data_IF_341398592411
#
_entry.id   IF_341398592411
#
_cell.length_a   1.000
_cell.length_b   1.000
_cell.length_c   1.000
_cell.angle_alpha   90.00
_cell.angle_beta   90.00
_cell.angle_gamma   90.00
#
_symmetry.space_group_name_H-M   'P 1'
#
loop_
_entity.id
_entity.type
_entity.pdbx_description
1 polymer ?
#
# COMPACT_ATOMS: atom_id res chain seq x y z
N UNK A 1 -3.19 -28.19 62.16
CA UNK A 1 -2.12 -27.17 63.08
C UNK A 1 -0.94 -27.20 62.58
N UNK A 2 -0.57 -25.64 61.65
CA UNK A 2 -0.18 -25.02 62.44
C UNK A 2 -0.38 -23.41 61.54
N UNK A 3 -0.88 -22.30 61.41
CA UNK A 3 -0.81 -21.04 60.77
C UNK A 3 0.26 -20.30 61.17
N UNK A 4 1.02 -19.41 60.30
CA UNK A 4 1.31 -18.21 59.92
C UNK A 4 1.98 -17.96 58.25
N UNK A 5 1.64 -17.11 57.50
CA UNK A 5 1.33 -15.45 57.54
C UNK A 5 2.35 -14.35 57.93
N UNK A 6 2.42 -13.68 57.20
CA UNK A 6 3.14 -12.32 57.36
C UNK A 6 4.56 -12.54 57.49
N UNK A 7 5.29 -11.39 56.28
CA UNK A 7 5.06 -10.10 55.59
C UNK A 7 5.45 -9.57 54.88
N UNK A 8 4.77 -8.32 53.92
CA UNK A 8 5.45 -8.00 52.72
C UNK A 8 6.44 -7.27 53.00
N UNK A 9 7.66 -7.18 52.16
CA UNK A 9 8.16 -6.37 52.42
C UNK A 9 9.18 -5.86 50.60
N UNK A 10 8.27 -4.93 49.92
CA UNK A 10 8.72 -4.45 48.50
C UNK A 10 9.75 -3.61 48.59
N UNK A 11 10.97 -4.34 48.03
CA UNK A 11 12.40 -3.50 47.58
C UNK A 11 12.31 -3.49 46.22
N UNK A 12 11.85 -2.05 46.00
CA UNK A 12 11.89 -1.22 44.81
C UNK A 12 12.91 -1.57 43.91
N UNK A 13 13.77 -1.87 43.50
CA UNK A 13 15.05 -2.24 42.79
C UNK A 13 15.05 -1.33 41.11
N UNK A 14 14.66 -0.15 41.38
CA UNK A 14 14.94 0.54 39.57
C UNK A 14 15.62 0.43 38.71
N UNK A 15 15.92 -0.38 38.47
CA UNK A 15 17.14 -0.49 37.06
C UNK A 15 16.53 -0.09 35.98
N UNK A 16 16.80 1.29 35.81
CA UNK A 16 16.45 1.91 34.69
C UNK A 16 17.30 1.08 33.35
N UNK A 17 16.82 0.08 32.79
CA UNK A 17 17.08 -0.23 31.33
C UNK A 17 16.92 0.85 30.36
N UNK A 18 17.81 1.77 29.47
CA UNK A 18 17.29 1.95 28.72
C UNK A 18 16.63 1.33 27.38
N UNK A 19 15.24 1.05 27.04
CA UNK A 19 15.14 0.78 26.10
C UNK A 19 14.91 1.54 24.75
N UNK A 20 15.80 1.01 24.38
CA UNK A 20 16.09 1.78 22.86
C UNK A 20 15.14 1.11 22.45
N UNK A 21 14.36 0.92 22.29
CA UNK A 21 12.85 1.17 20.86
C UNK A 21 13.09 1.74 19.66
N UNK A 22 14.40 0.68 19.10
CA UNK A 22 14.31 0.79 17.64
C UNK A 22 13.21 0.58 16.40
N UNK A 23 12.32 1.16 16.66
CA UNK A 23 11.20 1.10 15.17
C UNK A 23 12.34 0.89 14.34
N UNK A 24 11.90 -0.49 13.62
CA UNK A 24 11.94 -0.73 12.26
C UNK A 24 11.86 0.23 11.06
N UNK A 25 12.88 1.41 11.04
CA UNK A 25 13.08 2.29 10.22
C UNK A 25 12.67 1.79 8.49
N UNK A 26 11.47 1.86 7.83
CA UNK A 26 10.65 2.01 6.78
C UNK A 26 11.91 2.43 6.31
N UNK A 27 12.93 1.95 5.15
CA UNK A 27 13.40 2.70 4.20
C UNK A 27 13.14 3.06 2.95
N UNK A 28 11.56 3.64 3.22
CA UNK A 28 11.10 4.44 2.65
C UNK A 28 10.03 5.60 3.31
N UNK A 29 11.11 6.35 4.90
CA UNK A 29 10.51 7.39 5.23
C UNK A 29 11.76 8.21 5.20
N UNK A 30 11.50 9.07 3.93
CA UNK A 30 11.90 9.94 3.48
C UNK A 30 11.54 11.44 4.30
N UNK A 31 12.16 12.02 5.32
CA UNK A 31 12.04 13.11 5.57
C UNK A 31 12.15 13.92 4.77
N UNK A 32 11.58 15.09 4.41
CA UNK A 32 12.10 16.18 3.75
C UNK A 32 13.30 17.28 4.31
N UNK A 33 14.25 16.72 4.25
CA UNK A 33 15.16 17.61 4.84
C UNK A 33 15.85 18.10 3.80
N UNK A 34 15.84 19.37 3.65
CA UNK A 34 15.83 20.77 2.80
C UNK A 34 17.64 20.61 3.12
N UNK A 35 18.61 19.90 2.25
CA UNK A 35 19.89 19.77 2.10
C UNK A 35 20.18 20.51 0.71
N UNK A 36 20.32 21.49 0.79
CA UNK A 36 21.12 22.55 -0.36
C UNK A 36 22.75 21.86 -0.04
N UNK A 37 23.02 20.49 -0.84
CA UNK A 37 23.82 19.95 -1.28
C UNK A 37 24.44 19.06 -2.15
N UNK A 38 25.33 18.97 -3.23
CA UNK A 38 25.63 18.16 -3.87
C UNK A 38 24.52 17.81 -5.17
N UNK A 39 24.55 18.22 -6.32
CA UNK A 39 23.94 17.40 -7.20
C UNK A 39 23.87 16.16 -7.41
N UNK A 40 23.07 15.36 -7.61
CA UNK A 40 22.42 14.55 -8.24
C UNK A 40 22.02 14.97 -9.60
N UNK A 41 22.44 14.83 -10.75
CA UNK A 41 21.79 15.03 -12.14
C UNK A 41 21.10 14.17 -11.84
N UNK A 42 19.57 14.83 -12.18
CA UNK A 42 18.16 14.41 -12.51
C UNK A 42 18.36 14.31 -13.98
N UNK A 43 17.34 13.41 -14.63
CA UNK A 43 17.58 13.73 -15.93
C UNK A 43 16.53 14.18 -16.60
N UNK A 44 16.15 15.25 -15.66
CA UNK A 44 15.05 16.17 -16.79
C UNK A 44 15.37 17.04 -15.67
N UNK A 45 15.19 18.13 -16.29
CA UNK A 45 14.93 19.75 -15.58
C UNK A 45 13.33 20.06 -16.11
N UNK A 46 12.67 20.82 -14.76
CA UNK A 46 11.95 20.88 -14.37
C UNK A 46 12.09 22.13 -14.34
N UNK A 47 11.02 22.99 -15.18
CA UNK A 47 11.15 24.09 -15.09
C UNK A 47 9.91 25.00 -14.47
N UNK A 48 8.70 24.47 -14.40
CA UNK A 48 7.61 24.94 -13.35
C UNK A 48 6.84 23.62 -13.32
N UNK A 49 6.27 23.22 -12.08
CA UNK A 49 5.31 22.59 -11.66
C UNK A 49 3.89 23.38 -11.83
N UNK A 50 2.98 23.15 -11.86
CA UNK A 50 1.76 24.22 -11.84
C UNK A 50 0.75 23.37 -11.55
N UNK A 51 -0.11 22.89 -10.48
CA UNK A 51 -1.28 22.22 -9.70
C UNK A 51 -2.33 23.46 -10.17
N UNK A 52 -3.25 23.07 -11.00
CA UNK A 52 -4.39 24.40 -10.87
C UNK A 52 -5.16 23.79 -9.88
N UNK A 53 -4.99 25.07 -9.06
CA UNK A 53 -5.75 24.80 -7.10
C UNK A 53 -6.90 25.49 -8.08
N UNK A 54 -8.15 25.12 -8.20
CA UNK A 54 -9.30 25.09 -7.84
C UNK A 54 -10.49 24.09 -7.60
N UNK A 55 -10.29 22.81 -6.86
CA UNK A 55 -11.05 21.86 -6.36
C UNK A 55 -9.70 20.32 -6.58
N UNK A 56 -9.66 20.13 -4.94
CA UNK A 56 -9.36 18.45 -4.89
C UNK A 56 -10.41 17.71 -5.31
N UNK A 57 -10.17 17.46 -6.97
CA UNK A 57 -10.65 16.52 -7.66
C UNK A 57 -9.57 15.47 -8.10
N UNK A 58 -10.02 14.39 -7.64
CA UNK A 58 -8.98 13.17 -7.76
C UNK A 58 -8.21 12.51 -8.53
N UNK A 59 -6.33 12.76 -8.89
CA UNK A 59 -6.38 12.35 -10.28
C UNK A 59 -5.42 13.13 -10.88
N UNK A 60 -3.63 13.16 -10.15
CA UNK A 60 -2.80 13.48 -10.87
C UNK A 60 -2.62 13.79 -12.38
N UNK A 61 -3.34 14.28 -13.28
CA UNK A 61 -3.05 14.85 -14.31
C UNK A 61 -1.68 15.45 -14.48
N UNK A 62 -0.96 14.92 -14.15
CA UNK A 62 0.41 15.68 -13.64
C UNK A 62 0.81 16.21 -15.21
N UNK A 63 0.23 17.98 -15.64
CA UNK A 63 0.62 18.33 -16.91
C UNK A 63 2.31 18.94 -17.05
N UNK A 64 2.70 18.26 -17.05
CA UNK A 64 4.66 18.28 -17.34
C UNK A 64 4.77 19.25 -18.76
N UNK A 65 4.84 20.58 -18.60
CA UNK A 65 4.81 21.53 -19.30
C UNK A 65 6.66 21.35 -19.64
N UNK A 66 6.97 21.13 -21.00
CA UNK A 66 8.55 21.34 -21.07
C UNK A 66 8.84 20.18 -22.31
N UNK A 67 10.00 20.69 -22.94
CA UNK A 67 10.95 19.10 -24.41
C UNK A 67 11.15 17.92 -23.27
N UNK A 68 10.58 16.99 -23.92
CA UNK A 68 10.47 15.49 -23.12
C UNK A 68 12.07 14.98 -23.91
N UNK A 69 13.28 15.34 -23.21
CA UNK A 69 14.21 14.25 -23.54
C UNK A 69 14.15 13.02 -22.61
N UNK A 70 14.57 12.32 -23.52
CA UNK A 70 14.38 10.70 -23.36
C UNK A 70 16.06 10.43 -22.18
N UNK A 71 15.40 9.80 -20.93
CA UNK A 71 16.19 9.97 -19.86
C UNK A 71 17.52 8.91 -19.96
N UNK A 72 17.71 8.83 -21.04
CA UNK A 72 18.39 7.50 -20.79
C UNK A 72 18.19 6.31 -20.31
N UNK A 73 18.97 5.11 -20.78
CA UNK A 73 18.53 3.83 -19.94
C UNK A 73 18.86 3.92 -19.05
N UNK A 74 18.02 3.44 -17.74
CA UNK A 74 18.25 3.29 -16.33
C UNK A 74 19.46 2.20 -16.34
N UNK A 75 20.55 1.98 -15.61
CA UNK A 75 21.11 0.92 -14.97
C UNK A 75 20.15 -0.53 -14.50
N UNK A 76 20.10 -1.57 -15.11
CA UNK A 76 19.46 -2.74 -14.27
C UNK A 76 19.51 -2.67 -12.83
N UNK A 77 20.31 -2.45 -11.73
CA UNK A 77 20.21 -2.33 -10.66
C UNK A 77 19.85 -1.29 -9.96
N UNK A 78 19.55 -0.27 -10.73
CA UNK A 78 19.36 1.39 -10.09
C UNK A 78 17.21 1.67 -9.91
N UNK A 79 16.95 2.00 -8.78
CA UNK A 79 15.58 2.72 -8.45
C UNK A 79 15.67 3.36 -9.42
N UNK A 80 14.11 3.23 -10.34
CA UNK A 80 13.93 4.24 -11.23
C UNK A 80 13.30 5.35 -10.41
N UNK A 81 13.71 6.72 -10.48
CA UNK A 81 13.45 7.62 -9.97
C UNK A 81 11.84 8.11 -10.06
N UNK A 82 11.52 7.75 -10.81
CA UNK A 82 10.05 7.96 -12.12
C UNK A 82 9.16 7.06 -10.79
N UNK A 83 9.34 5.44 -9.90
CA UNK A 83 8.87 5.00 -9.22
C UNK A 83 7.49 5.60 -8.57
N UNK A 84 8.15 7.25 -8.11
CA UNK A 84 6.93 7.87 -7.35
C UNK A 84 5.55 8.39 -8.32
N UNK A 85 6.11 7.98 -9.33
CA UNK A 85 4.61 8.47 -10.55
C UNK A 85 3.87 7.56 -10.93
N UNK A 86 4.10 5.59 -10.64
CA UNK A 86 3.74 4.98 -10.80
C UNK A 86 2.50 4.03 -10.30
N UNK A 87 1.18 4.05 -10.60
CA UNK A 87 0.31 3.47 -9.27
C UNK A 87 0.58 2.04 -8.86
N UNK A 88 1.11 1.72 -8.04
CA UNK A 88 1.24 0.62 -7.96
C UNK A 88 0.00 -0.40 -8.14
N UNK A 89 -1.42 -0.45 -8.10
CA UNK A 89 -2.25 -1.32 -8.56
C UNK A 89 -2.21 -1.27 -9.99
N UNK A 90 -1.49 -0.30 -11.21
CA UNK A 90 -1.37 -0.89 -12.35
C UNK A 90 -0.37 -1.97 -12.39
N UNK A 91 0.44 -2.29 -11.84
CA UNK A 91 1.57 -3.43 -11.97
C UNK A 91 1.38 -4.30 -12.11
N UNK A 92 1.76 -5.73 -13.05
CA UNK A 92 1.26 -7.05 -12.92
C UNK A 92 1.67 -7.65 -12.47
N UNK A 93 1.09 -8.45 -11.99
CA UNK A 93 0.97 -9.48 -10.99
C UNK A 93 0.27 -11.00 -11.69
N UNK A 94 1.32 -12.34 -11.00
CA UNK A 94 0.68 -13.44 -11.26
C UNK A 94 -0.44 -13.44 -10.53
N UNK A 95 -1.76 -14.14 -10.50
CA UNK A 95 -2.60 -14.98 -9.87
C UNK A 95 -2.27 -16.67 -9.58
N UNK A 96 -1.35 -16.77 -8.68
CA UNK A 96 -1.01 -17.89 -8.14
C UNK A 96 -1.01 -17.64 -6.61
N UNK A 97 -2.22 -18.34 -6.04
CA UNK A 97 -2.76 -18.36 -4.87
C UNK A 97 -1.78 -19.71 -4.27
N UNK A 98 -1.30 -19.36 -2.89
CA UNK A 98 -0.52 -20.05 -1.56
C UNK A 98 -2.25 -21.19 -1.33
N UNK A 99 -1.66 -21.82 -0.79
CA UNK A 99 -2.45 -23.03 -0.45
C UNK A 99 -3.65 -23.24 0.76
N UNK A 100 -3.36 -22.29 1.33
CA UNK A 100 -3.91 -21.31 2.32
C UNK A 100 -4.56 -20.18 2.47
N UNK A 101 -4.29 -19.76 0.96
CA UNK A 101 -5.52 -18.45 0.65
C UNK A 101 -7.07 -19.37 -0.09
N UNK A 102 -7.98 -19.30 1.04
CA UNK A 102 -8.97 -19.97 0.13
C UNK A 102 -10.32 -19.09 -0.23
N UNK A 103 -9.95 -17.45 0.61
CA UNK A 103 -10.99 -16.96 0.65
C UNK A 103 -11.00 -15.57 -0.11
N UNK A 104 -11.63 -14.69 -1.27
CA UNK A 104 -11.46 -13.33 -1.27
C UNK A 104 -10.79 -12.55 -0.72
N UNK A 105 -11.00 -12.18 0.31
CA UNK A 105 -10.49 -11.54 1.47
C UNK A 105 -8.99 -11.63 1.24
N UNK A 106 -8.53 -12.69 1.64
CA UNK A 106 -7.00 -13.70 1.55
C UNK A 106 -6.33 -13.39 0.54
N UNK A 107 -6.84 -13.42 -0.78
CA UNK A 107 -6.70 -13.45 -1.89
C UNK A 107 -6.51 -11.59 -2.40
N UNK A 108 -7.29 -10.89 -1.91
CA UNK A 108 -7.15 -9.32 -2.27
C UNK A 108 -5.68 -9.26 -1.05
N UNK A 109 -5.52 -9.78 0.28
CA UNK A 109 -4.64 -9.11 1.02
C UNK A 109 -3.38 -9.36 0.41
N UNK A 110 -3.21 -10.86 0.08
CA UNK A 110 -1.93 -11.34 -0.70
C UNK A 110 -1.36 -10.41 -2.05
N UNK A 111 -2.67 -9.74 -2.82
CA UNK A 111 -2.29 -8.97 -4.16
C UNK A 111 -1.67 -7.81 -3.59
N UNK A 112 -2.50 -7.41 -2.34
CA UNK A 112 -1.93 -5.46 -1.87
C UNK A 112 -1.21 -5.58 -1.21
N UNK A 113 -0.08 -6.66 -0.11
CA UNK A 113 0.33 -6.89 -0.02
C UNK A 113 1.79 -5.88 -0.25
N UNK A 114 2.67 -6.34 -1.30
CA UNK A 114 3.83 -5.62 -2.28
C UNK A 114 3.18 -4.31 -2.46
N UNK A 115 2.07 -4.16 -3.06
CA UNK A 115 1.50 -2.87 -3.12
C UNK A 115 1.43 -1.82 -2.02
N UNK A 116 1.24 -1.86 -0.98
CA UNK A 116 1.22 -1.31 0.19
C UNK A 116 -0.17 -0.73 0.58
N UNK A 117 -1.42 -1.15 -0.66
CA UNK A 117 -2.94 -0.85 -0.10
C UNK A 117 -3.25 -1.71 0.91
N UNK A 118 -3.89 -1.44 1.61
CA UNK A 118 -4.81 -2.23 3.05
C UNK A 118 -6.30 -2.41 2.25
N UNK A 119 -7.05 -3.44 2.69
CA UNK A 119 -8.64 -3.60 2.91
C UNK A 119 -9.22 -3.25 3.54
N UNK A 120 -10.61 -2.54 3.33
CA UNK A 120 -11.21 -1.93 4.48
C UNK A 120 -12.46 -2.32 3.61
N UNK A 121 -12.94 -2.83 4.69
CA UNK A 121 -14.68 -3.52 4.68
C UNK A 121 -15.33 -2.84 5.61
N UNK A 122 -14.79 -1.93 7.21
CA UNK A 122 -16.10 -1.44 7.82
C UNK A 122 -15.59 0.21 7.31
N UNK A 123 -16.84 1.06 8.05
CA UNK A 123 -16.38 2.81 7.60
C UNK A 123 -14.96 3.09 7.70
N UNK A 124 -14.69 3.94 6.67
CA UNK A 124 -15.41 4.24 5.62
C UNK A 124 -15.97 3.40 4.55
N UNK A 125 -15.89 1.81 4.46
CA UNK A 125 -16.40 0.88 3.20
C UNK A 125 -17.96 1.09 3.38
N UNK A 126 -18.80 0.67 2.20
CA UNK A 126 -20.20 0.18 2.48
C UNK A 126 -20.10 -1.42 3.82
N UNK A 127 -21.25 -1.66 4.03
CA UNK A 127 -21.46 -2.96 4.86
C UNK A 127 -21.47 -4.38 3.63
N UNK A 128 -21.47 -3.97 2.78
CA UNK A 128 -21.70 -5.01 1.61
C UNK A 128 -20.12 -5.29 1.20
N UNK A 129 -19.35 -4.25 1.82
CA UNK A 129 -18.14 -5.00 1.17
C UNK A 129 -17.63 -5.96 1.59
N UNK A 130 -17.88 -5.95 3.21
CA UNK A 130 -17.72 -7.37 4.22
C UNK A 130 -18.08 -8.62 3.56
N UNK A 131 -19.34 -8.55 2.93
CA UNK A 131 -20.45 -9.62 2.58
C UNK A 131 -19.61 -10.14 0.92
N UNK A 132 -19.01 -8.97 0.25
CA UNK A 132 -18.23 -9.72 -0.94
C UNK A 132 -17.11 -10.25 -0.84
N UNK A 133 -16.08 -9.41 0.12
CA UNK A 133 -15.06 -10.71 0.40
C UNK A 133 -14.98 -11.33 1.02
N UNK A 134 -15.83 -12.25 1.71
CA UNK A 134 -15.77 -12.97 2.76
C UNK A 134 -16.66 -14.57 1.93
N UNK A 135 -16.73 -14.18 0.74
CA UNK A 135 -16.90 -15.24 -0.42
C UNK A 135 -15.70 -16.39 -0.55
N UNK A 136 -15.48 -17.82 -0.89
CA UNK A 136 -14.43 -18.66 -1.16
C UNK A 136 -14.14 -17.64 -2.97
N UNK A 137 -13.00 -17.83 -3.35
CA UNK A 137 -11.87 -17.70 -4.71
C UNK A 137 -12.89 -18.09 -5.57
N UNK A 138 -13.05 -17.44 -6.36
CA UNK A 138 -14.17 -18.00 -7.97
C UNK A 138 -13.61 -18.73 -8.94
N UNK A 139 -13.82 -19.81 -9.59
CA UNK A 139 -13.07 -20.33 -9.92
C UNK A 139 -11.84 -19.67 -11.31
N UNK A 140 -13.17 -18.59 -12.00
CA UNK A 140 -11.70 -18.21 -12.92
C UNK A 140 -10.37 -17.20 -12.32
N UNK A 141 -10.81 -17.24 -11.23
CA UNK A 141 -9.45 -16.50 -10.06
C UNK A 141 -8.23 -17.34 -10.21
N UNK A 142 -8.59 -18.77 -10.26
CA UNK A 142 -7.47 -20.16 -10.26
C UNK A 142 -6.82 -20.07 -11.41
N UNK A 143 -7.30 -19.41 -12.42
CA UNK A 143 -6.72 -19.81 -13.72
C UNK A 143 -5.30 -18.71 -13.43
N UNK A 144 -4.09 -19.42 -13.74
CA UNK A 144 -2.69 -19.01 -13.91
C UNK A 144 -2.23 -17.98 -15.39
N UNK A 145 -2.37 -16.83 -14.78
CA UNK A 145 -2.34 -15.93 -15.32
C UNK A 145 -1.51 -14.45 -14.65
N UNK A 146 -1.06 -13.93 -15.64
CA UNK A 146 -0.23 -12.44 -15.19
C UNK A 146 -1.28 -11.35 -15.76
N UNK A 147 -1.94 -10.61 -14.98
CA UNK A 147 -2.19 -8.93 -14.98
C UNK A 147 -2.48 -8.09 -14.07
N UNK A 148 -2.70 -6.91 -14.28
CA UNK A 148 -2.52 -5.85 -12.99
C UNK A 148 -3.59 -6.03 -11.69
N UNK A 149 -2.80 -5.54 -11.09
CA UNK A 149 -3.65 -5.91 -9.65
C UNK A 149 -5.20 -5.63 -9.73
N UNK A 150 -5.31 -4.25 -10.29
CA UNK A 150 -6.24 -3.79 -10.68
C UNK A 150 -7.52 -4.82 -10.58
N UNK A 151 -7.51 -5.52 -12.12
CA UNK A 151 -8.10 -6.19 -12.83
C UNK A 151 -8.34 -7.63 -11.96
N UNK A 152 -7.36 -7.94 -11.46
CA UNK A 152 -7.25 -9.03 -9.96
C UNK A 152 -8.38 -8.58 -9.31
N UNK A 153 -8.25 -7.70 -8.69
CA UNK A 153 -9.28 -7.59 -7.67
C UNK A 153 -10.49 -6.91 -8.10
N UNK A 154 -10.69 -6.55 -9.47
CA UNK A 154 -12.27 -6.47 -10.23
C UNK A 154 -12.72 -8.48 -10.85
N UNK A 155 -11.43 -8.91 -10.85
CA UNK A 155 -12.14 -10.58 -11.01
C UNK A 155 -12.31 -11.21 -9.87
N UNK A 156 -11.54 -11.10 -8.43
CA UNK A 156 -11.85 -11.35 -7.31
C UNK A 156 -13.47 -11.33 -6.86
N UNK A 157 -13.69 -9.86 -7.06
CA UNK A 157 -15.15 -9.80 -7.11
C UNK A 157 -16.32 -9.95 -7.60
N UNK A 158 -15.85 -9.69 -8.96
CA UNK A 158 -16.66 -10.44 -10.25
C UNK A 158 -16.91 -9.03 -11.11
N UNK A 159 -17.50 -9.10 -12.00
CA UNK A 159 -17.81 -8.17 -13.06
C UNK A 159 -19.03 -7.52 -12.62
N UNK A 160 -20.20 -7.75 -11.58
CA UNK A 160 -21.29 -7.15 -11.29
C UNK A 160 -21.06 -6.09 -10.59
N UNK A 161 -19.46 -5.71 -9.44
CA UNK A 161 -19.16 -5.26 -8.27
C UNK A 161 -18.35 -4.17 -9.19
N UNK A 162 -18.12 -3.33 -8.12
CA UNK A 162 -17.07 -2.18 -8.32
C UNK A 162 -15.94 -2.04 -7.36
N UNK A 163 -14.44 -2.35 -7.75
CA UNK A 163 -13.75 -1.44 -7.16
C UNK A 163 -13.63 -0.40 -6.77
N UNK A 164 -13.38 0.47 -5.25
CA UNK A 164 -13.72 1.75 -5.17
C UNK A 164 -11.68 1.54 -4.26
N UNK A 165 -11.31 2.50 -4.94
CA UNK A 165 -9.57 3.26 -4.65
C UNK A 165 -9.49 4.25 -3.87
N UNK A 166 -8.96 4.42 -3.14
CA UNK A 166 -8.65 5.43 -2.26
C UNK A 166 -6.78 5.70 -2.20
N UNK A 167 -6.08 5.76 -3.28
CA UNK A 167 -4.79 6.19 -3.56
C UNK A 167 -4.24 7.18 -2.63
N UNK A 168 -5.20 8.23 -2.23
CA UNK A 168 -4.71 9.04 -0.81
C UNK A 168 -4.10 8.33 0.36
N UNK A 169 -5.02 7.38 1.07
CA UNK A 169 -4.69 7.05 1.98
C UNK A 169 -4.60 5.10 1.74
N UNK A 170 -4.08 4.67 0.66
CA UNK A 170 -3.51 3.74 0.31
C UNK A 170 -4.45 2.60 0.64
N UNK A 171 -6.66 2.79 0.57
CA UNK A 171 -7.00 1.99 0.45
C UNK A 171 -8.19 1.43 -0.04
N UNK A 172 -8.31 0.04 -0.63
CA UNK A 172 -9.24 -0.29 -1.37
C UNK A 172 -10.77 -0.90 -0.43
N UNK A 173 -11.98 -0.82 -1.67
CA UNK A 173 -12.63 -1.03 -0.89
C UNK A 173 -13.28 -1.55 -1.93
N UNK A 174 -14.75 -2.19 -1.72
CA UNK A 174 -15.54 -2.70 -2.99
C UNK A 174 -16.78 -2.24 -2.51
N UNK A 175 -17.75 -2.29 -3.80
CA UNK A 175 -19.39 -1.85 -3.57
C UNK A 175 -20.03 -2.85 -4.48
N UNK A 176 -21.15 -2.79 -4.44
CA UNK A 176 -21.78 -3.75 -5.08
C UNK A 176 -22.54 -2.71 -5.95
N UNK A 177 -22.94 -3.37 -7.27
CA UNK A 177 -23.76 -2.75 -8.23
C UNK A 177 -25.42 -2.47 -8.19
N UNK A 178 -25.53 -1.93 -7.12
CA UNK A 178 -27.29 -2.23 -6.35
C UNK A 178 -27.65 -0.97 -6.75
#
# INVERSE_FOLDING_TARGET
MKTMSIKTAAVLCLLALPLVTQAARNPFSGSSTTTSGSSAVKPYTVTEVSTTSSRPMYGYDVNVNGSFTNGGSIPANAKDPRYQFVDPLTVYMRTVWPEDVKTVRQAIDYLLEPTGYRLVTSYPAPREAALLVDKPIPPIAYVHRTMPVLDALQLLVGLDNYVVVDHAHHLVSFQNNR
#
